data_IF_480259419534
#
_entry.id   IF_480259419534
#
_cell.length_a   1.000
_cell.length_b   1.000
_cell.length_c   1.000
_cell.angle_alpha   90.00
_cell.angle_beta   90.00
_cell.angle_gamma   90.00
#
_symmetry.space_group_name_H-M   'P 1'
#
loop_
_entity.id
_entity.type
_entity.pdbx_description
1 polymer ?
#
# COMPACT_ATOMS: atom_id res chain seq x y z
N UNK A 1 -21.52 -0.88 27.34
CA UNK A 1 -20.37 -0.43 26.84
C UNK A 1 -20.49 1.08 27.13
N UNK A 2 -19.39 1.75 27.79
CA UNK A 2 -19.07 2.46 28.16
C UNK A 2 -18.88 3.99 26.96
N UNK A 3 -19.85 4.98 27.16
CA UNK A 3 -20.27 5.97 26.32
C UNK A 3 -18.87 6.62 25.95
N UNK A 4 -18.03 6.66 26.56
CA UNK A 4 -16.00 7.25 26.88
C UNK A 4 -15.46 6.01 25.38
N UNK A 5 -15.61 4.97 25.66
CA UNK A 5 -15.20 3.86 25.02
C UNK A 5 -15.55 4.23 23.43
N UNK A 6 -16.71 4.40 23.37
CA UNK A 6 -17.56 4.68 21.84
C UNK A 6 -17.18 5.81 21.46
N UNK A 7 -17.13 6.79 21.88
CA UNK A 7 -16.81 7.95 21.31
C UNK A 7 -15.34 8.40 21.03
N UNK A 8 -14.03 7.23 21.81
CA UNK A 8 -12.88 7.47 21.62
C UNK A 8 -12.58 6.43 20.39
N UNK A 9 -13.61 5.25 20.17
CA UNK A 9 -13.70 4.37 19.03
C UNK A 9 -13.93 5.14 17.62
N UNK A 10 -15.01 5.99 18.02
CA UNK A 10 -15.57 6.99 16.39
C UNK A 10 -14.39 7.77 16.19
N UNK A 11 -13.83 8.73 17.45
CA UNK A 11 -12.39 9.74 16.58
C UNK A 11 -11.50 8.82 16.13
N UNK A 12 -10.91 7.89 16.51
CA UNK A 12 -9.80 6.95 16.01
C UNK A 12 -10.32 6.60 14.83
N UNK A 13 -11.64 6.47 14.59
CA UNK A 13 -12.42 5.80 13.12
C UNK A 13 -12.04 7.38 12.31
N UNK A 14 -12.51 8.38 12.74
CA UNK A 14 -12.67 9.33 12.07
C UNK A 14 -11.36 9.89 11.39
N UNK A 15 -10.57 9.99 12.26
CA UNK A 15 -9.05 10.05 11.92
C UNK A 15 -8.37 8.95 10.90
N UNK A 16 -8.51 7.63 11.01
CA UNK A 16 -8.74 6.55 9.44
C UNK A 16 -9.54 7.16 8.40
N UNK A 17 -10.47 7.42 8.51
CA UNK A 17 -11.42 7.32 7.18
C UNK A 17 -11.24 8.69 6.73
N UNK A 18 -10.70 10.01 7.13
CA UNK A 18 -9.88 10.93 6.61
C UNK A 18 -9.28 11.00 5.52
N UNK A 19 -8.37 10.06 5.25
CA UNK A 19 -7.25 9.50 4.41
C UNK A 19 -7.75 8.16 3.72
N UNK A 20 -9.40 8.11 3.55
CA UNK A 20 -9.45 6.78 2.64
C UNK A 20 -9.01 7.02 1.05
N UNK A 21 -8.90 5.95 0.32
CA UNK A 21 -8.49 5.86 -0.62
C UNK A 21 -10.51 5.28 -1.34
N UNK A 22 -11.22 6.29 -2.54
CA UNK A 22 -12.16 5.89 -2.83
C UNK A 22 -11.74 4.99 -3.96
N UNK A 23 -12.65 4.36 -4.26
CA UNK A 23 -13.17 3.32 -5.61
C UNK A 23 -13.26 4.41 -6.55
N UNK A 24 -12.95 4.08 -8.07
CA UNK A 24 -13.87 5.07 -8.97
C UNK A 24 -15.07 5.03 -9.05
N UNK A 25 -15.65 6.24 -9.35
CA UNK A 25 -16.85 6.82 -9.72
C UNK A 25 -18.22 5.19 -10.32
N UNK A 26 -18.26 4.17 -10.07
CA UNK A 26 -19.11 3.19 -10.73
C UNK A 26 -20.18 2.93 -9.38
N UNK A 27 -21.64 3.62 -9.98
CA UNK A 27 -22.34 3.72 -9.18
C UNK A 27 -22.58 1.98 -8.55
N UNK A 28 -22.13 1.09 -8.55
CA UNK A 28 -21.76 0.05 -7.85
C UNK A 28 -21.10 0.02 -6.61
N UNK A 29 -20.04 0.96 -6.38
CA UNK A 29 -19.20 0.96 -5.13
C UNK A 29 -19.34 2.03 -4.02
N UNK A 30 -21.11 3.04 -4.62
CA UNK A 30 -20.79 4.40 -4.17
C UNK A 30 -22.14 4.08 -3.11
N UNK A 31 -21.88 3.65 -1.75
CA UNK A 31 -22.99 3.82 -0.98
C UNK A 31 -22.61 4.62 0.33
N UNK A 32 -21.59 5.99 -0.47
CA UNK A 32 -21.45 6.83 0.28
C UNK A 32 -21.86 8.35 0.56
N UNK A 33 -22.88 8.17 1.41
CA UNK A 33 -23.84 9.62 1.53
C UNK A 33 -22.58 10.75 1.49
N UNK A 34 -22.50 11.66 1.23
CA UNK A 34 -21.71 12.83 1.25
C UNK A 34 -20.30 12.59 1.54
N UNK A 35 -19.80 11.42 1.06
CA UNK A 35 -18.33 11.13 1.12
C UNK A 35 -17.89 11.01 2.62
N UNK A 36 -18.39 10.72 3.45
CA UNK A 36 -18.68 9.56 4.68
C UNK A 36 -18.87 8.18 4.02
N UNK A 37 -18.15 7.46 5.12
CA UNK A 37 -17.98 5.85 5.26
C UNK A 37 -19.69 5.73 5.69
N UNK A 38 -20.51 4.69 4.86
CA UNK A 38 -21.79 4.48 5.58
C UNK A 38 -21.19 3.73 6.50
N UNK A 39 -22.10 2.97 7.74
CA UNK A 39 -21.84 2.52 8.80
C UNK A 39 -21.26 0.78 8.71
N UNK A 40 -22.07 0.17 7.32
CA UNK A 40 -21.29 -0.97 7.15
C UNK A 40 -19.97 -1.13 6.61
N UNK A 41 -19.67 0.33 6.18
CA UNK A 41 -18.13 0.68 5.81
C UNK A 41 -17.12 0.34 7.61
N UNK A 42 -18.07 0.85 8.03
CA UNK A 42 -17.10 0.90 9.79
C UNK A 42 -16.98 0.77 10.49
N UNK A 43 -18.35 -0.54 10.25
CA UNK A 43 -18.74 -1.84 11.19
C UNK A 43 -17.06 -2.56 11.23
N UNK A 44 -16.60 -3.14 10.92
CA UNK A 44 -15.21 -3.79 10.89
C UNK A 44 -14.68 -3.52 11.61
N UNK A 45 -13.90 -2.11 11.72
CA UNK A 45 -13.28 -1.43 12.29
C UNK A 45 -13.91 -0.77 13.70
N UNK A 46 -14.40 -0.79 13.32
CA UNK A 46 -15.67 -0.02 15.01
C UNK A 46 -15.23 -1.00 16.35
N UNK A 47 -16.03 -2.41 15.45
CA UNK A 47 -15.69 -3.47 16.45
C UNK A 47 -14.77 -4.05 16.83
N UNK A 48 -13.27 -3.63 16.22
CA UNK A 48 -11.99 -4.04 16.87
C UNK A 48 -11.61 -2.88 17.63
N UNK A 49 -11.80 -1.87 17.41
CA UNK A 49 -11.50 -0.88 17.96
C UNK A 49 -12.11 -0.98 19.49
N UNK A 50 -13.28 -0.73 19.54
CA UNK A 50 -13.99 -1.09 20.47
C UNK A 50 -13.27 -1.95 21.59
N UNK A 51 -13.22 -3.69 21.13
CA UNK A 51 -12.43 -4.46 21.70
C UNK A 51 -10.75 -4.36 22.13
N UNK A 52 -10.15 -3.47 21.40
CA UNK A 52 -8.69 -3.13 22.07
C UNK A 52 -8.95 -2.46 23.28
N UNK A 53 -9.82 -0.96 22.55
CA UNK A 53 -9.73 0.07 23.68
C UNK A 53 -10.46 -0.67 25.01
N UNK A 54 -11.38 -1.33 25.47
CA UNK A 54 -12.49 -2.09 26.15
C UNK A 54 -10.90 -2.95 27.12
N UNK A 55 -10.22 -3.73 26.42
CA UNK A 55 -9.27 -4.50 26.78
C UNK A 55 -8.03 -3.66 27.27
N UNK A 56 -8.09 -2.25 27.04
CA UNK A 56 -6.57 -1.48 27.20
C UNK A 56 -5.48 -1.62 26.41
N UNK A 57 -5.76 -2.16 24.95
CA UNK A 57 -4.40 -3.33 24.68
C UNK A 57 -4.35 -1.74 23.64
N UNK A 58 -2.98 -2.04 23.09
CA UNK A 58 -2.21 -1.08 22.49
C UNK A 58 -2.77 -1.30 20.88
N UNK A 59 -3.35 -0.46 20.19
CA UNK A 59 -4.10 -0.64 18.67
C UNK A 59 -2.90 -0.83 17.94
N UNK A 60 -2.70 -2.03 16.81
CA UNK A 60 -1.97 -1.94 16.38
C UNK A 60 -2.29 -2.09 14.98
N UNK A 61 -1.83 -1.27 14.04
CA UNK A 61 -2.33 -0.98 12.42
C UNK A 61 -1.10 -1.79 11.85
N UNK A 62 -1.50 -2.25 10.48
CA UNK A 62 -0.98 -3.16 9.45
C UNK A 62 -1.33 -2.97 8.13
N UNK A 63 -0.46 -2.58 7.33
CA UNK A 63 0.09 -1.75 5.93
C UNK A 63 0.76 -2.48 5.19
N UNK A 64 0.22 -3.19 4.33
CA UNK A 64 1.31 -3.87 3.11
C UNK A 64 1.50 -2.37 2.50
N UNK A 65 2.35 -2.19 2.18
CA UNK A 65 3.45 -0.90 1.22
C UNK A 65 4.70 -1.04 1.60
N UNK A 66 5.70 -0.38 0.45
CA UNK A 66 6.99 -0.21 0.61
C UNK A 66 7.59 -1.59 -0.02
N UNK A 67 7.30 -2.11 -1.10
CA UNK A 67 7.65 -3.08 -1.15
C UNK A 67 9.76 -2.70 -1.66
N UNK A 68 9.70 -1.79 -2.89
CA UNK A 68 10.80 -2.05 -3.73
C UNK A 68 10.00 -0.35 -4.63
N UNK A 69 10.93 0.19 -5.05
CA UNK A 69 10.65 1.46 -6.67
C UNK A 69 10.48 0.27 -7.54
N UNK A 70 9.96 0.76 -7.97
CA UNK A 70 9.30 0.06 -9.76
C UNK A 70 10.47 0.75 -10.59
N UNK A 71 10.77 -0.96 -11.49
CA UNK A 71 12.08 -1.07 -12.27
C UNK A 71 11.64 -0.13 -13.28
N UNK A 72 10.71 0.14 -13.50
CA UNK A 72 10.09 1.54 -14.76
C UNK A 72 10.80 2.40 -14.39
N UNK A 73 11.94 3.21 -15.10
CA UNK A 73 12.22 4.31 -14.41
C UNK A 73 11.79 5.36 -15.39
N UNK A 74 10.81 5.33 -15.91
CA UNK A 74 9.96 6.33 -16.59
C UNK A 74 8.92 6.81 -15.67
N UNK A 75 8.35 5.81 -14.50
CA UNK A 75 7.64 6.24 -13.38
C UNK A 75 8.61 7.01 -11.56
N UNK A 76 9.89 6.50 -11.80
CA UNK A 76 10.81 6.79 -10.74
C UNK A 76 12.03 7.46 -11.02
N UNK A 77 12.30 7.95 -9.89
CA UNK A 77 13.97 8.74 -10.09
C UNK A 77 14.97 7.66 -10.23
N UNK A 78 14.79 6.90 -8.84
CA UNK A 78 15.94 5.63 -9.28
C UNK A 78 15.48 4.44 -8.37
N UNK A 79 15.96 3.61 -7.99
CA UNK A 79 15.42 2.36 -7.26
C UNK A 79 15.54 2.73 -5.45
N UNK A 80 16.10 3.41 -5.28
CA UNK A 80 15.74 3.95 -4.12
C UNK A 80 14.92 4.51 -3.34
N UNK A 81 14.38 4.76 -2.32
CA UNK A 81 13.59 5.47 -1.32
C UNK A 81 13.73 7.02 -1.71
N UNK A 82 13.14 8.06 -2.20
CA UNK A 82 12.90 9.71 -2.47
C UNK A 82 12.55 10.05 -1.09
N UNK A 83 11.99 11.68 -1.77
CA UNK A 83 11.11 12.50 -0.82
C UNK A 83 9.35 11.63 -0.94
N UNK A 84 9.07 10.90 -1.97
CA UNK A 84 7.83 10.33 -1.63
C UNK A 84 7.33 9.25 -0.37
N UNK A 85 8.83 8.47 -0.53
CA UNK A 85 8.61 7.69 0.68
C UNK A 85 9.04 8.34 2.11
N UNK A 86 9.50 9.28 1.95
CA UNK A 86 10.18 10.36 3.26
C UNK A 86 8.57 11.28 4.09
N UNK A 87 7.85 11.74 3.38
CA UNK A 87 6.58 12.45 3.27
C UNK A 87 5.29 11.38 4.03
N UNK A 88 5.26 10.17 2.96
CA UNK A 88 4.19 9.37 3.25
C UNK A 88 4.68 8.89 4.97
N UNK A 89 6.04 8.30 4.98
CA UNK A 89 6.46 7.98 6.11
C UNK A 89 6.15 8.83 7.40
N UNK A 90 6.27 9.93 7.58
CA UNK A 90 6.21 10.96 8.33
C UNK A 90 4.83 11.19 8.00
N UNK A 91 3.69 11.14 7.22
CA UNK A 91 1.99 11.45 7.46
C UNK A 91 1.34 10.48 8.18
N UNK A 92 2.20 8.80 8.03
CA UNK A 92 1.63 7.58 8.56
C UNK A 92 1.95 7.99 10.14
N UNK A 93 3.06 8.51 10.47
CA UNK A 93 3.27 8.46 12.06
C UNK A 93 2.55 9.52 12.75
N UNK A 94 2.14 11.15 11.72
CA UNK A 94 1.54 11.81 12.42
C UNK A 94 0.20 11.42 12.78
N UNK A 95 -0.56 10.55 11.66
CA UNK A 95 -1.92 9.53 11.54
C UNK A 95 -1.41 8.78 13.26
N UNK A 96 -0.25 8.24 13.43
CA UNK A 96 -0.81 7.53 14.78
C UNK A 96 -0.43 7.83 15.90
N UNK A 97 0.20 9.63 15.72
CA UNK A 97 0.09 10.67 16.69
C UNK A 97 -1.02 10.83 17.50
N UNK A 98 -2.06 11.07 16.16
CA UNK A 98 -3.23 11.74 16.44
C UNK A 98 -3.94 10.38 16.98
N UNK A 99 -4.10 9.30 16.48
CA UNK A 99 -4.31 7.88 17.73
C UNK A 99 -3.89 8.03 19.14
N UNK A 100 -2.62 7.93 19.55
CA UNK A 100 -2.04 7.98 20.59
C UNK A 100 -2.73 8.94 21.12
N UNK A 101 -2.73 10.62 21.15
CA UNK A 101 -3.66 11.45 21.51
C UNK A 101 -5.38 10.46 22.20
N UNK A 102 -5.76 10.24 21.77
CA UNK A 102 -7.29 9.63 21.88
C UNK A 102 -6.99 8.09 23.00
N UNK A 103 -6.11 7.35 22.25
CA UNK A 103 -5.48 6.09 23.19
C UNK A 103 -4.28 6.10 23.81
N UNK A 104 -3.98 6.24 24.86
CA UNK A 104 -2.67 6.60 25.89
C UNK A 104 -2.04 4.88 25.96
N UNK A 105 -2.97 4.23 26.02
CA UNK A 105 -2.51 2.72 25.94
C UNK A 105 -0.91 2.96 24.81
N UNK A 106 -1.60 3.26 23.83
CA UNK A 106 -0.68 3.78 22.63
C UNK A 106 -1.04 3.08 21.08
N UNK A 107 -0.36 3.23 20.30
CA UNK A 107 -0.53 2.64 19.06
C UNK A 107 1.08 3.11 17.86
N UNK A 108 0.68 1.65 16.96
CA UNK A 108 1.78 1.07 16.27
C UNK A 108 1.54 0.68 15.22
N UNK A 109 1.93 1.43 14.27
CA UNK A 109 1.86 0.94 12.90
C UNK A 109 3.06 0.24 11.88
N UNK A 110 2.82 -0.96 11.80
CA UNK A 110 3.54 -2.16 11.12
C UNK A 110 3.62 -2.04 9.78
N UNK A 111 4.62 -1.22 9.01
CA UNK A 111 4.93 -1.52 7.52
C UNK A 111 5.06 -3.05 7.17
N UNK A 112 4.26 -3.45 6.30
CA UNK A 112 4.41 -5.21 5.98
C UNK A 112 5.34 -4.99 4.76
N UNK A 113 6.13 -5.25 4.36
CA UNK A 113 6.93 -4.88 3.62
C UNK A 113 6.59 -6.00 2.56
N UNK A 114 6.18 -5.65 1.64
CA UNK A 114 5.79 -7.18 0.16
C UNK A 114 7.00 -7.15 -1.08
N UNK A 115 8.39 -6.74 -0.73
CA UNK A 115 8.99 -6.85 -1.50
C UNK A 115 9.56 -7.51 -2.04
N UNK A 116 9.79 -8.90 -0.82
CA UNK A 116 10.57 -10.50 -0.85
C UNK A 116 9.43 -11.08 -1.49
N UNK A 117 8.19 -10.55 -1.72
CA UNK A 117 6.64 -11.20 -2.15
C UNK A 117 6.72 -11.52 -3.84
N UNK A 118 7.16 -10.53 -4.29
CA UNK A 118 6.64 -9.97 -5.38
C UNK A 118 7.90 -9.85 -6.94
N UNK A 119 9.07 -9.37 -5.70
CA UNK A 119 10.21 -9.12 -6.83
C UNK A 119 10.48 -9.60 -7.93
N UNK A 120 10.62 -10.93 -8.04
CA UNK A 120 10.50 -11.49 -9.61
C UNK A 120 9.43 -11.58 -10.35
N UNK A 121 8.42 -11.42 -9.48
CA UNK A 121 7.10 -10.76 -10.79
C UNK A 121 7.28 -9.59 -11.35
N UNK A 122 8.19 -8.76 -10.99
CA UNK A 122 8.00 -7.19 -11.13
C UNK A 122 9.40 -6.81 -11.52
N UNK A 123 10.09 -7.40 -12.40
CA UNK A 123 11.66 -7.23 -12.62
C UNK A 123 12.59 -6.62 -11.47
N UNK A 124 12.13 -6.92 -10.28
CA UNK A 124 12.58 -6.23 -9.30
C UNK A 124 14.19 -6.78 -8.51
N UNK A 125 15.00 -6.84 -8.94
CA UNK A 125 16.20 -7.43 -8.06
C UNK A 125 16.26 -7.69 -6.71
N UNK A 126 16.91 -8.84 -6.04
CA UNK A 126 16.87 -9.21 -4.31
C UNK A 126 17.64 -8.00 -3.82
N UNK A 127 18.97 -7.55 -4.53
CA UNK A 127 19.49 -6.36 -3.95
C UNK A 127 18.84 -4.84 -3.87
N UNK A 128 18.25 -4.76 -5.04
CA UNK A 128 17.42 -3.26 -4.70
C UNK A 128 16.07 -3.22 -3.85
N UNK A 129 15.87 -4.97 -3.69
CA UNK A 129 14.64 -4.68 -2.18
C UNK A 129 15.10 -4.88 -0.92
N UNK A 130 16.84 -5.25 -1.45
CA UNK A 130 17.70 -5.38 0.11
C UNK A 130 18.15 -3.81 0.42
N UNK A 131 18.12 -3.07 -0.73
CA UNK A 131 18.53 -1.79 -0.67
C UNK A 131 17.17 -0.77 -0.07
N UNK A 132 16.08 -1.00 -0.90
CA UNK A 132 14.93 -0.36 -0.22
C UNK A 132 14.78 -0.22 1.01
N UNK A 133 14.60 -1.68 1.39
CA UNK A 133 13.81 -2.00 2.64
C UNK A 133 15.42 -1.41 3.79
N UNK A 134 16.42 -1.18 3.54
CA UNK A 134 17.35 -0.45 3.97
C UNK A 134 17.10 0.77 4.60
N UNK A 135 16.84 1.65 3.26
CA UNK A 135 16.85 2.95 3.19
C UNK A 135 15.10 3.49 3.90
N UNK A 136 14.64 2.81 3.89
CA UNK A 136 12.93 2.68 5.02
C UNK A 136 13.28 2.71 6.30
N UNK A 137 13.99 2.00 6.76
CA UNK A 137 14.59 1.69 7.77
C UNK A 137 15.52 2.63 8.07
N UNK A 138 16.55 3.20 7.48
CA UNK A 138 17.22 4.11 8.20
C UNK A 138 16.16 5.40 7.70
N UNK A 139 15.34 6.17 7.00
CA UNK A 139 14.38 7.08 7.29
C UNK A 139 13.88 7.23 7.96
N UNK A 140 13.01 6.21 8.59
CA UNK A 140 12.48 5.74 10.22
C UNK A 140 13.33 6.17 11.27
N UNK A 141 14.82 5.57 11.16
CA UNK A 141 15.35 5.94 12.50
C UNK A 141 15.32 7.35 12.50
N UNK A 142 16.25 8.22 11.27
CA UNK A 142 16.79 9.31 10.86
C UNK A 142 15.54 10.51 11.39
N UNK A 143 14.17 9.90 10.89
CA UNK A 143 13.11 11.07 11.16
C UNK A 143 12.79 10.33 12.20
N UNK A 144 13.20 10.27 13.43
CA UNK A 144 12.39 8.98 14.69
C UNK A 144 10.71 9.12 14.73
N UNK A 145 10.51 8.40 13.59
CA UNK A 145 8.88 7.69 13.21
C UNK A 145 8.62 6.78 14.43
N UNK A 146 8.85 7.03 15.72
CA UNK A 146 8.89 6.16 16.87
C UNK A 146 7.45 5.10 16.70
N UNK A 147 5.75 5.45 16.25
CA UNK A 147 5.36 5.16 15.98
C UNK A 147 5.31 3.89 14.94
N UNK A 148 6.11 3.76 13.90
CA UNK A 148 6.51 3.58 12.99
C UNK A 148 7.29 1.63 12.85
N UNK A 149 6.69 0.62 12.62
CA UNK A 149 8.33 -0.58 12.52
C UNK A 149 8.11 -0.82 11.24
N UNK A 150 8.36 -1.92 10.36
CA UNK A 150 8.64 -2.60 9.52
C UNK A 150 8.65 -4.25 9.40
N UNK A 151 8.06 -4.97 9.11
CA UNK A 151 7.87 -6.51 9.12
C UNK A 151 7.57 -6.72 7.61
N UNK A 152 8.72 -8.03 7.34
CA UNK A 152 9.09 -8.68 5.81
C UNK A 152 9.40 -10.00 5.84
N UNK A 153 8.97 -10.96 5.16
CA UNK A 153 9.40 -12.27 4.97
C UNK A 153 10.38 -12.76 5.50
N UNK A 154 11.30 -11.71 5.33
CA UNK A 154 12.45 -11.91 6.28
C UNK A 154 12.82 -12.03 7.96
N UNK A 155 11.47 -11.50 8.19
CA UNK A 155 11.14 -12.06 9.59
C UNK A 155 10.24 -13.11 9.65
N UNK A 156 10.02 -14.14 9.12
CA UNK A 156 8.96 -14.44 9.03
C UNK A 156 10.31 -16.35 9.23
N UNK A 157 10.74 -16.39 8.04
CA UNK A 157 11.61 -17.52 7.41
C UNK A 157 13.14 -16.89 7.78
N UNK A 158 13.93 -17.85 8.53
CA UNK A 158 15.71 -17.84 8.98
C UNK A 158 16.18 -17.78 7.96
N UNK A 159 15.85 -18.11 6.39
CA UNK A 159 16.91 -19.03 5.08
C UNK A 159 17.43 -17.04 4.63
N UNK A 160 18.41 -17.55 3.75
CA UNK A 160 18.61 -16.07 2.87
C UNK A 160 18.28 -16.81 1.40
N UNK A 161 17.52 -17.55 1.56
CA UNK A 161 17.14 -18.43 -0.29
C UNK A 161 15.48 -17.51 -0.40
N UNK A 162 15.60 -16.48 -1.29
CA UNK A 162 14.33 -15.82 -1.32
C UNK A 162 13.32 -16.72 -2.13
N UNK A 163 14.04 -17.63 -2.71
CA UNK A 163 13.19 -18.34 -3.56
C UNK A 163 11.83 -19.35 -3.00
N UNK A 164 12.99 -19.70 -1.50
CA UNK A 164 12.56 -20.97 -0.68
C UNK A 164 11.39 -20.07 -0.03
N UNK A 165 11.70 -18.90 0.29
CA UNK A 165 10.67 -18.00 1.37
C UNK A 165 9.35 -17.90 0.44
N UNK A 166 9.62 -17.27 -1.00
CA UNK A 166 8.41 -17.38 -1.86
C UNK A 166 7.33 -18.73 -1.96
N UNK A 167 8.23 -19.92 -2.33
CA UNK A 167 7.64 -21.55 -2.24
C UNK A 167 6.84 -21.96 -1.08
N UNK A 168 7.55 -21.50 0.38
CA UNK A 168 6.80 -21.51 1.39
C UNK A 168 5.97 -21.09 2.06
N UNK A 169 6.06 -19.70 1.59
CA UNK A 169 4.35 -18.66 1.75
C UNK A 169 3.50 -19.13 0.64
N UNK A 170 3.52 -19.48 -0.35
CA UNK A 170 2.32 -20.16 -1.44
C UNK A 170 2.12 -21.67 -1.04
N UNK A 171 3.02 -22.47 -0.24
CA UNK A 171 3.02 -24.23 -0.21
C UNK A 171 1.70 -23.65 1.27
N UNK A 172 1.97 -22.70 2.39
CA UNK A 172 1.18 -22.43 3.51
C UNK A 172 0.00 -21.60 3.26
N UNK A 173 -0.17 -20.86 2.16
CA UNK A 173 -1.11 -19.86 2.40
C UNK A 173 -1.61 -19.21 0.90
N UNK A 174 -0.66 -20.39 -0.30
CA UNK A 174 -1.56 -19.74 -1.61
C UNK A 174 -2.89 -20.39 -1.98
N UNK A 175 -3.46 -19.99 -2.59
CA UNK A 175 -4.75 -20.34 -3.09
C UNK A 175 -4.16 -20.76 -4.39
N UNK A 176 -4.99 -22.06 -5.58
CA UNK A 176 -4.74 -22.34 -6.54
C UNK A 176 -5.43 -21.22 -7.50
N UNK A 177 -4.52 -21.51 -8.86
CA UNK A 177 -5.10 -20.56 -10.28
C UNK A 177 -6.04 -20.58 -10.63
N UNK A 178 -6.99 -22.32 -10.41
CA UNK A 178 -8.02 -22.33 -10.66
C UNK A 178 -9.50 -21.38 -9.93
N UNK A 179 -8.79 -21.52 -8.72
CA UNK A 179 -9.74 -20.85 -7.32
C UNK A 179 -9.89 -19.64 -7.80
N UNK A 180 -8.64 -18.97 -8.07
CA UNK A 180 -8.77 -17.43 -8.09
C UNK A 180 -9.64 -17.08 -9.25
N UNK A 181 -9.55 -17.74 -10.82
CA UNK A 181 -9.66 -17.62 -11.72
C UNK A 181 -11.43 -17.87 -11.31
N UNK A 182 -11.82 -18.75 -11.16
CA UNK A 182 -13.45 -19.04 -10.50
C UNK A 182 -13.88 -17.90 -9.30
N UNK A 183 -13.19 -17.16 -8.48
CA UNK A 183 -14.16 -16.35 -8.37
C UNK A 183 -13.73 -14.76 -8.55
N UNK A 184 -12.77 -14.77 -9.56
CA UNK A 184 -12.52 -13.40 -10.74
C UNK A 184 -13.52 -13.49 -11.77
N UNK A 185 -14.67 -14.38 -11.60
CA UNK A 185 -15.98 -14.41 -12.84
C UNK A 185 -17.23 -14.12 -11.79
N UNK A 186 -16.81 -14.79 -10.56
CA UNK A 186 -18.17 -14.27 -9.40
C UNK A 186 -18.22 -13.23 -8.66
N UNK A 187 -16.96 -12.68 -8.64
CA UNK A 187 -16.91 -10.91 -7.92
C UNK A 187 -15.67 -10.19 -8.49
N UNK A 188 -17.02 -9.03 -8.31
CA UNK A 188 -16.69 -8.11 -9.36
C UNK A 188 -15.78 -7.13 -8.70
N UNK A 189 -15.73 -7.10 -7.56
CA UNK A 189 -14.50 -6.65 -6.81
C UNK A 189 -13.29 -6.80 -6.94
N UNK A 190 -13.00 -8.30 -6.52
CA UNK A 190 -12.38 -9.36 -6.60
C UNK A 190 -11.15 -8.81 -8.28
N UNK A 191 -12.37 -9.01 -9.17
CA UNK A 191 -12.44 -8.47 -10.60
C UNK A 191 -11.71 -7.14 -11.06
N UNK A 192 -12.12 -6.10 -10.24
CA UNK A 192 -11.80 -4.77 -10.36
C UNK A 192 -10.22 -4.46 -9.57
N UNK A 193 -10.11 -5.17 -8.46
CA UNK A 193 -8.58 -5.63 -8.27
C UNK A 193 -8.04 -5.70 -9.11
N UNK A 194 -7.99 -6.92 -9.70
CA UNK A 194 -7.07 -7.76 -10.44
C UNK A 194 -6.99 -6.80 -11.91
N UNK A 195 -7.70 -6.11 -12.27
CA UNK A 195 -7.86 -4.96 -13.52
C UNK A 195 -6.70 -4.27 -13.16
N UNK A 196 -6.86 -2.99 -11.77
CA UNK A 196 -6.35 -2.46 -11.43
C UNK A 196 -4.71 -2.67 -11.13
N UNK A 197 -4.28 -4.46 -10.63
CA UNK A 197 -3.15 -5.07 -10.94
C UNK A 197 -2.26 -5.19 -12.24
N UNK A 198 -3.54 -5.76 -13.13
CA UNK A 198 -3.25 -5.58 -14.46
C UNK A 198 -2.41 -4.75 -14.87
N UNK A 199 -3.34 -3.76 -15.12
CA UNK A 199 -2.83 -2.05 -15.33
C UNK A 199 -1.27 -1.71 -15.12
N UNK A 200 -1.14 -2.20 -14.08
CA UNK A 200 0.22 -1.74 -13.92
C UNK A 200 1.46 -2.61 -13.73
N UNK A 201 0.91 -4.04 -14.02
CA UNK A 201 2.03 -4.94 -14.65
C UNK A 201 2.19 -4.66 -15.85
N UNK A 202 0.92 -4.13 -16.98
CA UNK A 202 1.29 -3.99 -17.95
C UNK A 202 2.19 -2.94 -18.47
N UNK A 203 2.01 -1.65 -17.45
CA UNK A 203 2.44 -0.61 -17.90
C UNK A 203 4.00 -0.52 -17.20
N UNK A 204 4.63 -1.31 -16.62
CA UNK A 204 5.48 -1.84 -16.21
C UNK A 204 6.54 -2.93 -17.21
N UNK A 205 5.98 -3.58 -17.56
CA UNK A 205 6.31 -4.72 -19.19
C UNK A 205 6.54 -3.77 -20.16
N UNK A 206 5.30 -2.71 -20.48
CA UNK A 206 5.35 -1.72 -22.11
C UNK A 206 7.06 -1.28 -21.81
N UNK A 207 6.86 -0.33 -21.00
CA UNK A 207 8.82 0.59 -20.68
C UNK A 207 10.15 -0.64 -20.33
N UNK A 208 9.98 -1.94 -19.86
CA UNK A 208 11.13 -2.89 -19.47
C UNK A 208 11.14 -3.71 -20.90
N UNK A 209 10.34 -4.22 -21.81
CA UNK A 209 10.07 -5.10 -22.74
C UNK A 209 9.78 -4.36 -24.39
N UNK A 210 10.36 -3.47 -24.74
CA UNK A 210 10.44 -2.38 -25.65
C UNK A 210 10.31 -3.72 -27.13
N UNK A 211 10.81 -4.40 -26.90
CA UNK A 211 11.21 -5.62 -28.24
C UNK A 211 9.88 -6.18 -28.43
N UNK A 212 8.98 -6.43 -27.50
CA UNK A 212 7.85 -7.33 -27.29
C UNK A 212 6.44 -6.56 -27.75
N UNK A 213 5.55 -7.09 -29.06
CA UNK A 213 4.62 -6.38 -29.30
C UNK A 213 3.51 -6.00 -27.75
N UNK A 214 2.61 -4.95 -27.89
CA UNK A 214 1.42 -4.44 -27.43
C UNK A 214 0.42 -5.74 -26.49
N UNK A 215 0.63 -6.49 -27.78
CA UNK A 215 -0.76 -8.00 -27.75
C UNK A 215 0.11 -9.41 -26.71
N UNK A 216 1.49 -9.13 -27.04
CA UNK A 216 2.56 -10.40 -26.34
C UNK A 216 2.37 -9.59 -24.62
N UNK A 217 2.99 -8.25 -25.11
CA UNK A 217 2.98 -7.57 -22.94
C UNK A 217 1.64 -8.00 -22.35
N UNK A 218 0.72 -7.37 -23.34
CA UNK A 218 -0.88 -8.06 -22.42
C UNK A 218 -1.32 -9.18 -21.71
N UNK A 219 -0.88 -10.29 -22.78
CA UNK A 219 -1.16 -11.35 -22.72
C UNK A 219 0.03 -12.18 -21.45
N UNK A 220 1.84 -11.62 -21.29
CA UNK A 220 2.23 -12.10 -20.34
C UNK A 220 2.01 -11.28 -19.11
N UNK A 221 1.76 -10.14 -18.57
CA UNK A 221 1.52 -9.20 -17.94
C UNK A 221 0.16 -9.78 -17.40
N UNK A 222 -0.75 -10.54 -18.32
CA UNK A 222 -2.06 -10.85 -17.24
C UNK A 222 -1.50 -12.10 -16.62
N UNK A 223 -0.78 -12.52 -16.74
CA UNK A 223 -0.19 -14.63 -16.39
C UNK A 223 0.56 -13.64 -15.26
N UNK A 224 1.35 -12.81 -15.11
CA UNK A 224 1.71 -12.56 -13.89
C UNK A 224 1.00 -11.67 -12.75
N UNK A 225 -0.29 -11.23 -13.28
CA UNK A 225 -1.22 -10.54 -12.59
C UNK A 225 -2.33 -11.27 -11.79
N UNK A 226 -2.21 -12.79 -12.35
CA UNK A 226 -2.71 -13.75 -11.54
C UNK A 226 -1.79 -13.93 -10.57
N UNK A 227 -0.56 -14.13 -10.58
CA UNK A 227 0.49 -14.12 -9.61
C UNK A 227 0.54 -13.42 -9.03
N UNK A 228 0.92 -11.80 -9.00
CA UNK A 228 0.75 -11.04 -8.09
C UNK A 228 -0.64 -11.04 -7.16
N UNK A 229 -2.11 -11.40 -7.42
CA UNK A 229 -3.07 -11.49 -6.86
C UNK A 229 -3.06 -12.61 -5.84
N UNK A 230 -2.35 -13.53 -6.28
CA UNK A 230 -2.09 -15.16 -5.56
C UNK A 230 -1.01 -14.73 -4.29
N UNK A 231 0.02 -14.09 -4.75
CA UNK A 231 0.83 -14.18 -3.12
C UNK A 231 0.68 -12.84 -2.03
N UNK A 232 -0.29 -11.77 -2.99
CA UNK A 232 -0.95 -11.25 -2.38
C UNK A 232 -1.89 -11.28 -1.20
N UNK A 233 -3.07 -12.48 -1.87
CA UNK A 233 -3.66 -13.02 -1.03
C UNK A 233 -3.20 -13.91 -0.13
N UNK A 234 -1.79 -14.75 -0.34
CA UNK A 234 -1.06 -15.31 0.35
C UNK A 234 -0.35 -14.95 1.51
N UNK A 235 0.53 -13.54 1.10
CA UNK A 235 1.15 -12.41 2.12
C UNK A 235 -0.52 -12.20 3.12
N UNK A 236 -1.47 -11.73 2.78
CA UNK A 236 -2.82 -11.34 3.38
C UNK A 236 -3.26 -12.62 4.78
N UNK A 237 -3.12 -13.74 4.36
CA UNK A 237 -3.14 -14.65 5.14
C UNK A 237 -2.05 -15.03 6.12
N UNK A 238 -0.90 -14.95 6.22
CA UNK A 238 0.13 -15.08 6.65
C UNK A 238 -0.14 -14.07 7.99
N UNK A 239 -0.64 -12.18 7.54
CA UNK A 239 -0.43 -11.25 8.22
C UNK A 239 -1.59 -11.34 9.15
N UNK A 240 -2.70 -12.26 8.68
CA UNK A 240 -3.53 -12.50 9.63
C UNK A 240 -3.29 -13.24 10.68
N UNK A 241 -3.04 -14.31 10.58
CA UNK A 241 -2.30 -14.94 11.12
C UNK A 241 -1.31 -14.44 12.32
N UNK A 242 0.44 -13.09 11.68
CA UNK A 242 0.81 -12.86 12.64
C UNK A 242 0.07 -12.15 13.98
N UNK A 243 -0.70 -10.98 12.97
CA UNK A 243 -1.47 -10.00 13.84
C UNK A 243 -3.29 -10.30 13.66
N UNK A 244 -3.58 -11.11 14.49
CA UNK A 244 -4.98 -11.52 14.40
C UNK A 244 -6.04 -10.13 15.07
N UNK A 245 -5.33 -9.37 16.11
CA UNK A 245 -5.94 -8.22 16.34
C UNK A 245 -6.05 -6.68 15.54
N UNK A 246 -4.83 -6.84 14.89
CA UNK A 246 -4.92 -5.62 14.33
C UNK A 246 -5.46 -4.96 13.14
N UNK A 247 -5.61 -3.84 12.90
CA UNK A 247 -6.58 -2.78 12.03
C UNK A 247 -6.15 -3.20 10.82
N UNK A 248 -6.53 -3.51 9.42
CA UNK A 248 -6.11 -3.95 8.59
C UNK A 248 -5.61 -2.48 7.36
N UNK A 249 -5.04 -2.12 7.14
CA UNK A 249 -4.75 -0.94 5.90
C UNK A 249 -3.97 -1.80 4.46
N UNK A 250 -4.42 -0.49 3.83
CA UNK A 250 -4.06 -0.81 2.23
C UNK A 250 -3.54 0.03 1.37
N UNK A 251 -3.01 -0.11 0.36
CA UNK A 251 -2.88 1.16 -0.45
C UNK A 251 -3.77 0.53 -1.88
N UNK A 252 -4.94 -0.08 -1.62
CA UNK A 252 -6.17 -0.68 -2.40
C UNK A 252 -6.92 0.01 -2.22
N UNK A 253 -7.81 0.84 -3.07
CA UNK A 253 -9.14 0.87 -2.92
C UNK A 253 -10.14 -0.28 -2.81
N UNK A 254 -11.06 -0.99 -1.34
CA UNK A 254 -11.76 -1.60 -0.94
C UNK A 254 -13.06 -1.57 -1.06
N UNK A 255 -13.70 -2.94 -1.16
CA UNK A 255 -15.28 -2.41 -0.73
C UNK A 255 -15.87 -1.92 0.10
N UNK A 256 -16.81 -1.98 0.43
CA UNK A 256 -17.57 -1.52 1.61
C UNK A 256 -17.46 -2.98 2.39
N UNK A 257 -17.36 -2.60 3.78
CA UNK A 257 -17.84 -3.53 4.55
C UNK A 257 -16.14 -4.07 4.47
N UNK A 258 -15.27 -3.94 3.69
CA UNK A 258 -14.25 -4.84 3.99
C UNK A 258 -13.35 -4.86 5.40
N UNK A 259 -12.98 -5.92 6.07
CA UNK A 259 -11.86 -5.97 7.05
C UNK A 259 -10.96 -5.53 6.71
N UNK A 260 -10.53 -4.24 5.19
CA UNK A 260 -9.46 -4.09 4.92
C UNK A 260 -9.75 -2.25 4.84
N UNK A 261 -9.12 -1.51 4.96
CA UNK A 261 -9.24 -0.05 4.93
C UNK A 261 -8.36 0.46 3.99
N UNK A 262 -8.31 0.87 2.85
CA UNK A 262 -8.14 1.48 1.86
C UNK A 262 -7.58 2.87 2.12
N UNK A 263 -6.56 3.53 1.97
CA UNK A 263 -5.43 4.47 2.93
C UNK A 263 -4.60 5.03 1.77
N UNK A 264 -4.97 6.71 1.52
CA UNK A 264 -4.54 7.35 0.75
C UNK A 264 -3.37 8.76 1.26
N UNK A 265 -2.10 8.83 1.50
CA UNK A 265 -1.53 9.53 3.11
C UNK A 265 -0.41 10.54 1.84
N UNK A 266 -0.42 10.51 0.59
CA UNK A 266 -0.31 11.54 -0.25
C UNK A 266 -0.79 12.00 -1.32
N UNK A 267 -1.24 13.32 -1.57
CA UNK A 267 -2.33 13.55 -2.54
C UNK A 267 -1.62 13.16 -3.87
N UNK A 268 -2.39 12.59 -5.30
CA UNK A 268 -2.02 11.95 -6.00
C UNK A 268 -2.96 12.63 -7.14
N UNK A 269 -2.58 12.53 -8.43
CA UNK A 269 -2.77 12.82 -9.76
C UNK A 269 -4.32 11.74 -10.19
N UNK A 270 -3.57 10.12 -9.68
CA UNK A 270 -4.74 8.74 -9.60
C UNK A 270 -4.95 8.03 -8.19
N UNK A 271 -5.77 7.33 -7.92
CA UNK A 271 -6.11 6.95 -6.39
C UNK A 271 -5.35 5.78 -6.29
N UNK A 272 -4.67 5.06 -7.38
CA UNK A 272 -3.64 3.98 -7.11
C UNK A 272 -2.22 4.20 -7.14
N UNK A 273 -2.06 5.84 -7.00
CA UNK A 273 -0.40 5.93 -6.98
C UNK A 273 0.08 5.80 -5.31
N UNK A 274 1.36 5.33 -5.64
CA UNK A 274 1.98 5.29 -4.56
C UNK A 274 3.50 5.65 -4.56
N UNK A 275 4.32 5.87 -3.68
CA UNK A 275 5.53 6.65 -3.96
C UNK A 275 6.75 5.56 -4.67
N UNK A 276 6.27 4.35 -4.00
CA UNK A 276 7.38 3.76 -5.14
C UNK A 276 6.98 3.29 -6.55
N UNK A 277 5.81 3.89 -7.43
CA UNK A 277 5.41 3.71 -8.62
C UNK A 277 5.11 5.40 -9.15
N UNK A 278 5.47 6.39 -8.55
CA UNK A 278 5.74 7.78 -8.96
C UNK A 278 7.01 8.35 -8.29
N UNK A 279 7.04 9.92 -8.61
CA UNK A 279 7.48 10.95 -7.93
C UNK A 279 6.88 11.72 -7.06
N UNK A 280 8.05 12.16 -6.64
CA UNK A 280 6.52 13.45 -5.78
C UNK A 280 7.09 15.08 -6.37
N UNK A 281 6.15 15.33 -6.71
CA UNK A 281 6.32 16.52 -7.55
C UNK A 281 5.89 18.21 -6.58
N UNK A 282 6.16 18.95 -6.89
CA UNK A 282 6.32 20.12 -6.04
C UNK A 282 5.42 21.49 -7.21
N UNK A 283 4.61 22.08 -6.79
CA UNK A 283 3.56 22.68 -7.77
C UNK A 283 3.22 24.01 -6.75
N UNK A 284 3.88 24.56 -7.18
CA UNK A 284 4.00 25.91 -5.69
C UNK A 284 4.18 25.41 -4.33
N UNK A 285 3.28 25.87 -3.59
CA UNK A 285 3.25 25.29 -1.79
C UNK A 285 2.55 23.80 -2.47
N UNK A 286 2.37 23.37 -3.24
CA UNK A 286 1.44 22.14 -3.16
C UNK A 286 2.14 20.87 -3.51
N UNK A 287 2.10 19.51 -3.54
CA UNK A 287 2.71 18.41 -3.14
C UNK A 287 1.74 17.14 -3.65
N UNK A 288 2.13 16.68 -5.18
CA UNK A 288 1.20 15.79 -5.93
C UNK A 288 2.07 14.39 -5.98
N UNK A 289 1.58 12.84 -5.40
CA UNK A 289 2.46 11.81 -6.84
C UNK A 289 1.95 11.97 -7.97
N UNK A 290 2.82 12.24 -9.15
CA UNK A 290 2.89 11.64 -10.51
C UNK A 290 3.52 10.61 -11.26
N UNK A 291 3.67 10.23 -12.20
CA UNK A 291 4.69 9.31 -12.96
C UNK A 291 5.93 10.53 -13.24
N UNK A 292 6.72 10.41 -13.34
CA UNK A 292 8.00 10.69 -13.66
C UNK A 292 8.08 11.35 -15.00
N UNK A 293 7.88 10.70 -16.19
CA UNK A 293 7.13 10.88 -17.55
C UNK A 293 6.60 11.90 -17.58
N UNK A 294 5.32 12.17 -16.97
CA UNK A 294 4.04 12.87 -17.01
C UNK A 294 4.74 14.18 -16.07
N UNK A 295 5.67 14.28 -14.97
CA UNK A 295 5.64 15.54 -14.69
C UNK A 295 7.12 16.27 -15.42
N UNK A 296 7.72 15.05 -16.03
CA UNK A 296 8.81 16.50 -17.31
C UNK A 296 8.20 16.57 -18.37
N UNK A 297 6.96 16.23 -18.61
CA UNK A 297 6.27 16.57 -19.90
C UNK A 297 5.39 17.70 -19.18
N UNK A 298 5.41 17.83 -18.37
CA UNK A 298 5.05 19.40 -17.45
C UNK A 298 6.02 20.51 -17.75
N UNK A 299 7.07 19.55 -18.03
CA UNK A 299 8.10 20.64 -17.89
C UNK A 299 8.78 20.99 -16.36
N UNK A 300 9.12 19.95 -15.31
CA UNK A 300 8.98 19.63 -14.09
C UNK A 300 10.95 19.14 -14.05
N UNK A 301 11.65 19.69 -13.57
CA UNK A 301 13.00 19.72 -13.53
C UNK A 301 13.68 19.14 -11.94
N UNK A 302 14.06 17.91 -12.27
CA UNK A 302 15.03 17.77 -10.82
C UNK A 302 15.61 18.45 -9.87
N UNK A 303 15.05 18.38 -8.80
CA UNK A 303 16.16 19.43 -7.77
C UNK A 303 16.51 18.59 -6.72
N UNK A 304 18.26 17.97 -7.00
CA UNK A 304 19.07 17.28 -6.21
C UNK A 304 18.92 17.31 -5.05
N UNK A 305 18.73 18.22 -4.33
CA UNK A 305 18.70 18.47 -2.95
C UNK A 305 17.63 18.11 -1.90
N UNK A 306 16.40 17.98 -2.92
CA UNK A 306 15.40 17.41 -2.20
C UNK A 306 14.81 16.29 -3.16
N UNK A 307 15.51 15.50 -3.86
CA UNK A 307 15.17 14.35 -4.65
C UNK A 307 13.77 14.28 -5.17
N UNK A 308 13.27 15.78 -5.70
CA UNK A 308 12.10 15.72 -6.36
C UNK A 308 12.04 16.03 -7.53
N UNK A 309 10.64 16.47 -8.25
CA UNK A 309 10.72 17.14 -9.68
C UNK A 309 9.86 18.23 -8.91
N UNK A 310 10.22 19.72 -9.77
CA UNK A 310 9.76 21.10 -9.45
C UNK A 310 9.51 21.05 -11.18
N UNK A 311 8.25 21.99 -10.88
CA UNK A 311 7.41 22.37 -12.13
C UNK A 311 7.65 24.03 -11.92
N UNK A 312 7.67 24.68 -13.44
CA UNK A 312 8.50 25.61 -14.13
C UNK A 312 7.75 26.99 -13.58
N UNK A 313 6.68 26.71 -13.01
CA UNK A 313 5.43 28.17 -12.81
C UNK A 313 5.18 27.39 -11.31
N UNK A 314 6.17 28.44 -10.42
CA UNK A 314 5.49 28.05 -8.87
C UNK A 314 5.08 30.35 -8.52
#
# INVERSE_FOLDING_TARGET
>A
MDTTIIDKAQKILALLFTNVRQAESNRLFSTHVHGFPCSHCQQPHLKRLLNLIEKKEMITLILPAFPAKSANRQKTLSSDPDLGEIMSLNRLNELCRSINQLHQTGVKLIICSDGRVFNDLVLVSDEEVNRYQQGIKQIIAQQKLRFLAVFSLDDVYETQNYQLMRNQLMAAYGESLSSLKQRLILDNHALYQFNGIHRFVVEDQLALNEHLSKNQIRRLAKETAYEVVRRSNAWSRLLAEHFPAALRLSIHPQPCGSDKLGIQFLPAANRWATPWHNVLLKKGDSWELIKRKEAERLGAKLNHDHYVLEGLNG
#
